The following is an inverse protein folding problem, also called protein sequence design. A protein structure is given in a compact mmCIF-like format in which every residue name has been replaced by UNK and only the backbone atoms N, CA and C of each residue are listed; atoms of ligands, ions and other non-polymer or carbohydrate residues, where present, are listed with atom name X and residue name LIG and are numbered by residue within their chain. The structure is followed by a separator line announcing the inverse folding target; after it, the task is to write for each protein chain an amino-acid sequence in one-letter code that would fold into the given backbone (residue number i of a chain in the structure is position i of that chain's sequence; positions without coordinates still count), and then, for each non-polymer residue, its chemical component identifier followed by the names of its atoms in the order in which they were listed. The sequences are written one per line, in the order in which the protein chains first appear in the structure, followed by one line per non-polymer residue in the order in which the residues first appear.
data_IF_037623158689
#
_entry.id   IF_037623158689
#
_cell.length_a   1.000
_cell.length_b   1.000
_cell.length_c   1.000
_cell.angle_alpha   90.00
_cell.angle_beta   90.00
_cell.angle_gamma   90.00
#
_symmetry.space_group_name_H-M   'P 1'
#
loop_
_entity.id
_entity.type
_entity.pdbx_description
1 polymer ?
#
# COMPACT_ATOMS: atom_id res chain seq x y z
N UNK A 1 3.82 12.13 21.46
CA UNK A 1 2.82 11.07 21.48
C UNK A 1 0.93 11.10 21.30
N UNK A 2 0.17 10.97 20.68
CA UNK A 2 -0.84 11.82 21.17
C UNK A 2 -1.35 10.96 21.91
N UNK A 3 -1.55 11.98 23.06
CA UNK A 3 -2.21 11.19 24.47
C UNK A 3 -3.63 10.49 24.40
N UNK A 4 -4.42 10.51 23.37
CA UNK A 4 -5.71 10.47 23.32
C UNK A 4 -6.33 9.76 21.72
N UNK A 5 -6.74 8.94 21.90
CA UNK A 5 -7.74 8.65 20.26
C UNK A 5 -8.96 8.33 20.48
N UNK A 6 -9.88 9.38 20.02
CA UNK A 6 -11.16 9.03 19.76
C UNK A 6 -11.90 7.44 20.09
N UNK A 7 -12.28 7.69 21.17
CA UNK A 7 -12.86 6.45 21.34
C UNK A 7 -13.54 5.66 20.19
N UNK A 8 -12.98 4.26 19.95
CA UNK A 8 -13.79 3.13 19.27
C UNK A 8 -12.38 2.96 18.46
N UNK A 9 -12.83 2.07 16.91
CA UNK A 9 -11.68 1.22 16.31
C UNK A 9 -11.17 2.39 14.91
N UNK A 10 -9.98 3.02 15.13
CA UNK A 10 -9.60 3.73 14.33
C UNK A 10 -8.78 3.57 13.38
N UNK A 11 -8.88 3.52 11.74
CA UNK A 11 -8.24 3.35 10.86
C UNK A 11 -7.11 4.11 10.51
N UNK A 12 -5.77 3.93 10.85
CA UNK A 12 -4.54 4.38 10.36
C UNK A 12 -3.44 3.80 9.54
N UNK A 13 -2.98 4.64 8.97
CA UNK A 13 -1.64 4.35 8.33
C UNK A 13 -0.34 4.67 8.80
N UNK A 14 1.04 4.09 8.65
CA UNK A 14 2.08 4.73 8.75
C UNK A 14 2.82 5.82 7.53
N UNK A 15 3.25 6.57 7.83
CA UNK A 15 4.38 7.31 7.01
C UNK A 15 5.75 7.49 7.77
N UNK A 16 6.57 6.60 7.37
CA UNK A 16 8.17 6.71 7.71
C UNK A 16 8.39 7.06 9.13
N UNK A 17 7.17 6.09 9.98
CA UNK A 17 6.77 6.03 11.25
C UNK A 17 5.79 6.64 12.23
N UNK A 18 5.56 7.80 11.41
CA UNK A 18 4.26 8.61 11.67
C UNK A 18 2.84 8.17 11.68
N UNK A 19 1.97 7.88 12.54
CA UNK A 19 0.89 7.75 12.67
C UNK A 19 -0.09 8.52 12.04
N UNK A 20 -0.62 7.89 11.24
CA UNK A 20 -1.70 9.15 9.86
C UNK A 20 -3.20 8.74 10.35
N UNK A 21 -4.54 9.54 10.88
CA UNK A 21 -5.51 9.07 11.23
C UNK A 21 -6.26 9.28 9.74
N UNK A 22 -6.65 7.76 9.18
CA UNK A 22 -7.41 7.79 7.89
C UNK A 22 -9.20 8.45 8.39
N UNK A 23 -10.05 9.56 8.04
CA UNK A 23 -11.24 9.42 8.20
C UNK A 23 -12.08 8.77 7.70
N UNK A 24 -13.05 8.45 8.36
CA UNK A 24 -13.96 7.41 7.36
C UNK A 24 -14.27 8.03 6.07
N UNK A 25 -14.59 6.78 5.25
CA UNK A 25 -15.11 7.15 3.49
C UNK A 25 -16.61 7.97 3.97
N UNK A 26 -17.07 9.16 2.74
CA UNK A 26 -17.90 9.92 2.80
C UNK A 26 -18.99 8.79 1.53
N UNK A 27 -19.86 8.94 1.70
CA UNK A 27 -21.20 8.15 0.84
C UNK A 27 -20.39 8.74 -1.02
N UNK A 28 -19.90 9.91 -1.20
CA UNK A 28 -19.51 9.93 -3.15
C UNK A 28 -18.08 9.24 -2.88
N UNK A 29 -17.28 9.48 -2.16
CA UNK A 29 -15.66 8.29 -2.05
C UNK A 29 -16.10 6.90 -1.97
N UNK A 30 -16.83 6.67 -1.34
CA UNK A 30 -17.49 4.50 -1.35
C UNK A 30 -18.02 4.55 -2.70
N UNK A 31 -18.76 5.35 -2.88
CA UNK A 31 -19.24 5.27 -4.58
C UNK A 31 -18.24 5.25 -5.54
N UNK A 32 -17.19 6.25 -5.91
CA UNK A 32 -16.11 5.96 -6.74
C UNK A 32 -15.36 4.88 -6.41
N UNK A 33 -14.92 4.51 -5.45
CA UNK A 33 -14.35 3.08 -4.80
C UNK A 33 -14.99 2.18 -5.34
N UNK A 34 -16.30 1.49 -4.89
CA UNK A 34 -16.96 0.30 -5.94
C UNK A 34 -16.96 0.45 -6.88
N UNK A 35 -17.01 1.52 -7.77
CA UNK A 35 -17.30 1.27 -9.27
C UNK A 35 -15.98 1.30 -10.00
N UNK A 36 -14.66 1.64 -9.42
CA UNK A 36 -13.29 1.62 -9.62
C UNK A 36 -13.18 -0.11 -9.69
N UNK A 37 -13.27 -0.58 -8.38
CA UNK A 37 -12.88 -1.92 -7.89
C UNK A 37 -13.99 -2.84 -8.96
N UNK A 38 -14.89 -2.51 -9.23
CA UNK A 38 -15.97 -3.34 -10.26
C UNK A 38 -15.19 -3.53 -11.59
N UNK A 39 -14.69 -2.92 -11.97
CA UNK A 39 -14.24 -2.31 -13.44
C UNK A 39 -12.59 -3.13 -13.42
N UNK A 40 -11.89 -3.18 -11.89
CA UNK A 40 -10.60 -4.24 -12.50
C UNK A 40 -11.16 -5.42 -11.52
N UNK A 41 -12.07 -6.00 -11.35
CA UNK A 41 -12.63 -6.76 -11.36
C UNK A 41 -13.31 -7.61 -12.42
N UNK A 42 -13.86 -6.92 -13.32
CA UNK A 42 -14.60 -7.75 -14.11
C UNK A 42 -13.49 -7.44 -15.76
N UNK A 43 -12.40 -6.70 -15.29
CA UNK A 43 -11.59 -6.58 -16.67
C UNK A 43 -10.30 -7.47 -16.20
N UNK A 44 -9.97 -7.19 -14.95
CA UNK A 44 -8.65 -8.06 -14.44
C UNK A 44 -9.50 -9.33 -13.96
N UNK A 45 -9.92 -9.37 -12.89
CA UNK A 45 -9.76 -11.05 -11.98
C UNK A 45 -10.02 -11.81 -12.42
N UNK A 46 -11.66 -11.65 -13.11
CA UNK A 46 -12.36 -12.25 -13.66
C UNK A 46 -11.83 -12.86 -15.34
N UNK A 47 -10.94 -12.44 -15.93
CA UNK A 47 -10.27 -13.03 -16.69
C UNK A 47 -9.30 -13.30 -16.54
N UNK A 48 -8.27 -13.69 -15.00
CA UNK A 48 -7.49 -14.24 -14.24
C UNK A 48 -6.09 -13.76 -15.09
N UNK A 49 -6.61 -12.09 -14.95
CA UNK A 49 -5.18 -11.32 -15.08
C UNK A 49 -4.67 -10.90 -13.47
N UNK A 50 -5.15 -11.48 -12.67
CA UNK A 50 -4.83 -10.93 -11.06
C UNK A 50 -5.80 -10.59 -10.22
N UNK A 51 -5.24 -10.33 -8.96
CA UNK A 51 -6.41 -10.07 -7.52
C UNK A 51 -6.74 -8.31 -7.88
N UNK A 52 -8.16 -7.85 -7.73
CA UNK A 52 -8.60 -6.46 -7.52
C UNK A 52 -9.37 -6.80 -5.70
N UNK A 53 -8.85 -5.30 -5.05
CA UNK A 53 -9.33 -5.37 -3.30
C UNK A 53 -8.96 -3.85 -3.15
N UNK A 54 -9.70 -3.70 -2.51
CA UNK A 54 -9.99 -2.28 -1.43
C UNK A 54 -9.39 -2.66 -0.55
N UNK A 55 -9.04 -1.12 0.65
CA UNK A 55 -9.09 -1.08 1.63
C UNK A 55 -7.98 -1.95 2.38
N UNK A 56 -6.69 -2.65 1.49
CA UNK A 56 -6.39 -3.32 2.28
C UNK A 56 -4.96 -2.64 2.55
N UNK A 57 -4.23 -3.20 3.76
CA UNK A 57 -2.86 -2.39 4.14
C UNK A 57 -2.16 -3.14 3.71
N UNK A 58 -0.92 -2.80 3.06
CA UNK A 58 0.15 -2.90 2.62
C UNK A 58 1.65 -2.06 3.10
N UNK A 59 2.51 -3.05 3.56
CA UNK A 59 4.02 -2.81 3.77
C UNK A 59 4.68 -2.57 3.09
N UNK A 60 5.04 -1.32 3.00
CA UNK A 60 5.88 -0.58 1.72
C UNK A 60 7.85 -0.32 2.49
N UNK A 61 7.40 0.10 3.68
CA UNK A 61 8.88 -0.28 4.39
C UNK A 61 8.38 -0.72 5.86
N UNK A 62 10.02 -1.00 6.41
CA UNK A 62 10.05 -1.81 7.89
C UNK A 62 10.49 -0.80 8.97
N UNK A 63 11.53 0.01 8.33
CA UNK A 63 12.65 1.01 9.11
C UNK A 63 12.98 2.31 8.44
N UNK A 64 12.29 3.15 8.73
CA UNK A 64 11.15 3.29 9.81
C UNK A 64 9.80 2.49 8.70
N UNK A 65 8.72 2.05 9.41
CA UNK A 65 7.59 1.62 9.03
C UNK A 65 6.95 2.60 8.03
N UNK A 66 6.66 1.98 7.17
CA UNK A 66 5.54 2.62 5.92
C UNK A 66 4.57 1.63 5.60
N UNK A 67 2.93 2.04 5.97
CA UNK A 67 2.22 0.80 6.07
C UNK A 67 0.84 2.03 4.91
N UNK A 68 0.51 1.51 3.86
CA UNK A 68 -0.35 2.47 3.74
C UNK A 68 -1.53 1.83 2.86
N UNK A 69 -2.99 2.28 2.82
CA UNK A 69 -3.98 1.35 2.83
C UNK A 69 -4.86 2.20 1.71
N UNK A 70 -4.63 1.55 0.15
CA UNK A 70 -5.31 2.43 -0.98
C UNK A 70 -6.62 2.37 -0.98
N UNK A 71 -6.99 3.02 -1.20
CA UNK A 71 -8.95 3.05 -1.43
C UNK A 71 -9.04 1.82 -2.63
N UNK A 72 -8.38 1.36 -3.52
CA UNK A 72 -7.90 0.36 -4.58
C UNK A 72 -6.98 0.00 -4.62
N UNK A 73 -7.19 -1.60 -5.23
CA UNK A 73 -5.73 -1.75 -5.68
C UNK A 73 -6.23 -3.29 -6.81
N UNK A 74 -4.85 -2.93 -7.18
CA UNK A 74 -4.66 -4.48 -7.91
C UNK A 74 -3.03 -5.23 -7.94
N UNK A 75 -3.27 -6.48 -7.54
CA UNK A 75 -1.90 -6.87 -8.10
C UNK A 75 -2.00 -8.01 -8.95
N UNK A 76 -1.34 -7.65 -10.16
CA UNK A 76 -1.46 -8.67 -11.07
C UNK A 76 -0.84 -10.40 -11.11
N UNK A 77 -1.34 -11.09 -11.89
CA UNK A 77 -0.90 -12.49 -12.06
C UNK A 77 0.66 -12.25 -11.46
N UNK A 78 1.56 -11.71 -12.25
CA UNK A 78 2.75 -12.08 -12.44
C UNK A 78 3.53 -11.89 -11.25
N UNK A 79 3.05 -11.55 -10.43
CA UNK A 79 3.00 -10.98 -8.79
C UNK A 79 2.67 -11.77 -7.77
N UNK A 80 2.20 -12.69 -7.91
CA UNK A 80 1.80 -14.15 -7.56
C UNK A 80 3.06 -15.14 -7.45
N UNK A 81 2.89 -15.78 -6.32
CA UNK A 81 2.58 -15.79 -4.89
C UNK A 81 2.36 -14.36 -3.93
N UNK A 82 2.16 -13.35 -3.95
CA UNK A 82 1.56 -12.70 -2.87
C UNK A 82 2.20 -13.24 -0.95
N UNK A 83 2.97 -11.87 -0.85
CA UNK A 83 3.50 -12.10 0.34
C UNK A 83 2.98 -11.52 1.33
N UNK A 84 2.34 -11.89 2.35
CA UNK A 84 1.98 -10.91 3.90
C UNK A 84 2.84 -10.98 5.44
N UNK A 85 2.63 -10.59 5.76
CA UNK A 85 2.24 -10.85 7.18
C UNK A 85 1.96 -11.64 8.05
N UNK A 86 2.43 -12.05 9.72
CA UNK A 86 1.65 -13.08 10.00
C UNK A 86 0.14 -12.81 10.37
N UNK A 87 -0.47 -11.09 10.12
CA UNK A 87 -1.54 -10.77 10.75
C UNK A 87 -2.36 -10.41 9.18
N UNK A 88 -1.86 -10.33 8.45
CA UNK A 88 -2.56 -10.78 6.79
C UNK A 88 -2.01 -9.42 5.83
N UNK A 89 -1.06 -8.32 6.59
CA UNK A 89 -1.08 -7.01 5.58
C UNK A 89 -0.41 -7.72 4.85
N UNK A 90 -0.09 -7.09 3.22
CA UNK A 90 0.65 -6.96 2.04
C UNK A 90 1.80 -7.07 1.73
N UNK A 91 2.52 -7.26 1.41
CA UNK A 91 4.41 -6.74 1.61
C UNK A 91 4.44 -7.18 0.09
N UNK A 92 3.76 -7.82 -0.50
CA UNK A 92 4.23 -7.90 -2.37
C UNK A 92 3.04 -6.23 -2.45
N UNK A 93 3.77 -5.24 -2.90
CA UNK A 93 3.72 -4.26 -3.65
C UNK A 93 2.18 -4.34 -3.91
N UNK A 94 1.45 -3.61 -4.73
CA UNK A 94 -0.07 -3.37 -5.69
C UNK A 94 1.30 -3.12 -6.79
N UNK A 95 0.29 -3.71 -7.90
CA UNK A 95 0.67 -3.09 -9.24
C UNK A 95 0.30 -2.19 -9.24
N UNK A 96 -1.07 -2.12 -9.29
CA UNK A 96 -1.94 -0.64 -9.30
C UNK A 96 -2.39 -0.24 -7.96
N UNK A 97 -2.19 1.06 -7.67
CA UNK A 97 -2.94 1.62 -6.21
C UNK A 97 -3.77 3.19 -6.63
N UNK A 98 -4.57 2.87 -6.36
CA UNK A 98 -5.74 4.42 -6.74
C UNK A 98 -5.96 5.04 -5.39
N UNK A 99 -6.18 6.17 -5.26
CA UNK A 99 -6.36 7.43 -3.85
C UNK A 99 -7.93 7.66 -4.96
N UNK A 100 -8.82 7.93 -4.63
CA UNK A 100 -9.98 8.92 -4.35
C UNK A 100 -9.88 10.00 -3.87
N UNK A 101 -9.62 10.98 -4.63
CA UNK A 101 -9.39 12.55 -3.35
C UNK A 101 -10.84 12.78 -2.96
N UNK A 102 -10.33 12.88 -1.79
CA UNK A 102 -11.86 13.80 -1.23
C UNK A 102 -11.41 15.61 -0.80
N UNK A 103 -12.65 16.08 -0.29
CA UNK A 103 -12.24 17.30 -0.17
C UNK A 103 -11.47 17.78 1.37
N UNK A 104 -10.76 16.57 1.79
CA UNK A 104 -9.84 16.72 3.06
C UNK A 104 -8.80 16.31 2.43
N UNK A 105 -8.54 15.70 1.25
CA UNK A 105 -7.07 14.86 0.81
C UNK A 105 -6.25 16.18 0.23
N UNK A 106 -4.88 16.57 1.17
CA UNK A 106 -4.35 17.06 0.89
C UNK A 106 -3.06 16.29 -0.31
N UNK A 107 -3.22 17.43 -1.69
CA UNK A 107 -2.53 17.03 -3.02
C UNK A 107 -1.37 16.42 -2.81
N UNK A 108 -0.36 17.29 -1.88
CA UNK A 108 1.25 16.36 -1.64
C UNK A 108 1.61 15.52 -1.19
N UNK A 109 0.62 15.34 -0.17
CA UNK A 109 0.49 14.02 0.74
C UNK A 109 0.09 12.61 -0.54
N UNK A 110 -1.07 12.96 -1.14
CA UNK A 110 -1.63 12.00 -2.23
C UNK A 110 -0.07 11.55 -3.10
N UNK A 111 1.10 12.99 -3.73
CA UNK A 111 1.53 12.64 -4.66
C UNK A 111 2.78 12.01 -3.60
N UNK A 112 3.13 12.27 -2.81
CA UNK A 112 4.05 11.14 -2.09
C UNK A 112 3.93 9.90 -2.00
N UNK A 113 2.45 9.02 -1.48
CA UNK A 113 1.87 7.99 -1.36
C UNK A 113 2.17 7.37 -2.87
N UNK A 114 1.33 7.71 -3.97
CA UNK A 114 2.02 7.59 -5.54
C UNK A 114 3.50 7.15 -5.65
N UNK A 115 3.75 8.01 -4.99
CA UNK A 115 5.84 7.80 -5.26
C UNK A 115 6.38 6.91 -4.44
N UNK A 116 5.81 6.83 -3.24
CA UNK A 116 6.34 5.39 -2.40
C UNK A 116 5.74 3.76 -3.21
N UNK A 117 4.40 3.95 -3.38
CA UNK A 117 3.96 2.36 -3.98
C UNK A 117 4.62 2.87 -5.55
N UNK A 118 4.94 3.47 -5.95
CA UNK A 118 5.80 3.63 -7.68
C UNK A 118 7.24 3.05 -7.50
N UNK A 119 8.18 3.05 -5.81
CA UNK A 119 9.29 3.37 -5.67
C UNK A 119 9.06 1.38 -5.10
N UNK A 120 8.23 1.15 -4.60
CA UNK A 120 7.85 -0.03 -4.26
C UNK A 120 8.08 -1.37 -5.01
N UNK A 121 7.08 -0.90 -5.96
CA UNK A 121 7.07 -1.52 -7.70
C UNK A 121 8.25 -2.12 -8.71
N UNK A 122 9.28 -0.70 -7.92
CA UNK A 122 10.73 -0.94 -9.00
C UNK A 122 11.33 -1.92 -8.19
N UNK A 123 11.39 -1.82 -6.99
CA UNK A 123 12.59 -2.52 -6.64
C UNK A 123 11.85 -4.74 -6.19
N UNK A 124 11.80 -4.86 -7.61
CA UNK A 124 11.27 -6.11 -7.19
C UNK A 124 12.85 -7.66 -7.47
N UNK A 125 13.88 -6.67 -6.87
CA UNK A 125 15.31 -6.75 -7.22
C UNK A 125 15.43 -7.73 -5.57
N UNK A 126 14.81 -8.28 -4.91
CA UNK A 126 14.93 -9.15 -4.00
C UNK A 126 14.56 -10.53 -4.10
N UNK A 127 15.36 -11.53 -5.03
CA UNK A 127 14.76 -12.60 -4.70
C UNK A 127 15.12 -13.17 -3.71
N UNK A 128 14.24 -14.30 -3.03
CA UNK A 128 14.02 -15.59 -2.22
C UNK A 128 15.93 -16.28 -1.94
N UNK A 129 17.38 -15.65 -1.24
CA UNK A 129 18.10 -16.59 -1.62
C UNK A 129 18.00 -18.07 -0.81
N UNK A 130 18.05 -19.03 -1.38
CA UNK A 130 17.87 -20.08 -0.51
C UNK A 130 18.95 -20.58 0.33
N UNK A 131 19.48 -19.89 1.11
CA UNK A 131 20.31 -20.39 2.50
C UNK A 131 19.55 -21.16 3.65
N UNK A 132 20.06 -22.23 3.65
CA UNK A 132 19.41 -23.05 4.84
C UNK A 132 19.93 -22.24 6.39
N UNK A 133 19.04 -22.18 7.26
CA UNK A 133 19.40 -21.71 8.24
C UNK A 133 19.45 -19.92 8.31
N UNK A 134 18.82 -19.15 8.92
CA UNK A 134 17.88 -18.10 9.02
C UNK A 134 17.25 -17.61 7.72
N UNK A 135 15.68 -17.62 7.89
CA UNK A 135 14.94 -16.44 6.95
C UNK A 135 14.93 -14.71 7.08
N UNK A 136 16.25 -14.76 7.01
CA UNK A 136 16.15 -13.02 6.73
C UNK A 136 15.84 -12.45 5.76
N UNK A 137 14.44 -12.43 5.08
CA UNK A 137 14.10 -11.48 3.71
C UNK A 137 14.09 -10.27 4.06
N UNK A 138 15.18 -10.02 3.16
CA UNK A 138 15.52 -8.95 2.41
C UNK A 138 14.12 -7.46 2.45
N UNK A 139 14.04 -6.64 3.60
CA UNK A 139 12.74 -5.99 3.17
C UNK A 139 12.74 -5.32 1.65
N UNK A 140 11.83 -4.97 1.35
CA UNK A 140 11.71 -3.67 -0.03
C UNK A 140 12.66 -2.95 0.14
N UNK A 141 13.37 -2.55 -0.17
CA UNK A 141 14.33 -1.73 0.03
C UNK A 141 13.31 -0.65 -1.39
N UNK A 142 12.66 0.06 -0.46
CA UNK A 142 12.04 1.12 -0.98
C UNK A 142 13.07 2.03 -0.62
N UNK A 143 14.08 2.55 -0.71
CA UNK A 143 14.74 3.53 -0.86
C UNK A 143 14.11 4.98 -1.26
N UNK A 144 13.50 5.92 -0.32
CA UNK A 144 13.10 6.96 -0.37
C UNK A 144 13.81 7.62 -0.99
N UNK A 145 13.69 7.92 -2.46
CA UNK A 145 14.33 9.06 -2.82
C UNK A 145 14.41 9.98 -2.54
N UNK A 146 16.23 10.11 -2.05
CA UNK A 146 16.01 11.68 -1.33
C UNK A 146 15.94 12.86 -2.56
N UNK A 147 15.09 13.35 -1.97
CA UNK A 147 15.09 15.12 -2.78
C UNK A 147 16.07 15.32 -3.18
N UNK A 148 16.92 15.96 -2.58
CA UNK A 148 18.11 16.33 -2.14
C UNK A 148 19.40 15.84 -2.46
N UNK A 149 19.71 15.32 -3.80
CA UNK A 149 20.85 15.05 -4.73
C UNK A 149 21.78 15.56 -3.79
N UNK A 150 22.76 14.52 -3.22
CA UNK A 150 24.33 14.87 -2.56
C UNK A 150 25.19 13.39 -2.63
N UNK A 151 25.80 13.44 -3.67
CA UNK A 151 26.77 11.69 -3.94
C UNK A 151 27.25 11.55 -2.41
#
# INVERSE_FOLDING_TARGET
MPTELPSGDIKYELDRGRLIIVSPPVRRHGKMQGRIVKELISQGEEQGLGEAGTETAFVLGRNPATVYIPDVHFIARRSFPVRETREGYLETAPDVAVEVLSKHNRRPKIDQKVTDYLACRRDRSLGCGSGEEDHHCLPCRCSAANPDGTR
#
